data_IF_950364364624
#
_entry.id   IF_950364364624
#
_cell.length_a   1.000
_cell.length_b   1.000
_cell.length_c   1.000
_cell.angle_alpha   90.00
_cell.angle_beta   90.00
_cell.angle_gamma   90.00
#
_symmetry.space_group_name_H-M   'P 1'
#
loop_
_entity.id
_entity.type
_entity.pdbx_description
1 polymer ?
#
# COMPACT_ATOMS: atom_id res chain seq x y z
N UNK A 1 14.45 -32.73 9.33
CA UNK A 1 13.01 -31.80 8.88
C UNK A 1 12.56 -31.02 9.19
N UNK A 2 12.67 -29.49 8.97
CA UNK A 2 11.60 -29.07 10.55
C UNK A 2 10.52 -29.17 9.65
N UNK A 3 9.48 -28.92 10.92
CA UNK A 3 7.85 -28.66 10.85
C UNK A 3 7.91 -27.62 9.90
N UNK A 4 8.73 -26.48 9.63
CA UNK A 4 8.63 -25.08 8.89
C UNK A 4 8.80 -25.38 7.55
N UNK A 5 10.19 -26.16 7.01
CA UNK A 5 10.56 -26.26 6.05
C UNK A 5 9.69 -27.52 5.18
N UNK A 6 8.93 -27.89 5.70
CA UNK A 6 7.29 -28.75 5.28
C UNK A 6 6.68 -27.95 4.47
N UNK A 7 6.18 -26.85 5.15
CA UNK A 7 5.07 -26.00 4.96
C UNK A 7 5.42 -25.01 3.86
N UNK A 8 6.93 -24.57 3.91
CA UNK A 8 7.49 -23.57 2.96
C UNK A 8 7.34 -24.28 1.64
N UNK A 9 7.41 -25.87 1.45
CA UNK A 9 7.41 -26.53 0.58
C UNK A 9 5.77 -26.55 -0.30
N UNK A 10 4.91 -26.97 0.89
CA UNK A 10 3.39 -26.92 0.50
C UNK A 10 3.24 -25.85 -0.23
N UNK A 11 3.94 -24.82 0.10
CA UNK A 11 3.72 -23.25 -0.42
C UNK A 11 3.96 -23.00 -1.65
N UNK A 12 4.99 -23.61 -1.89
CA UNK A 12 6.04 -23.61 -3.64
C UNK A 12 5.30 -24.15 -4.37
N UNK A 13 4.78 -26.00 -3.98
CA UNK A 13 3.83 -26.39 -4.48
C UNK A 13 3.02 -25.70 -5.11
N UNK A 14 2.14 -25.26 -3.85
CA UNK A 14 1.04 -24.59 -4.40
C UNK A 14 1.04 -23.75 -5.67
N UNK A 15 2.13 -22.25 -5.53
CA UNK A 15 2.37 -21.28 -6.57
C UNK A 15 2.67 -22.28 -7.84
N UNK A 16 3.23 -23.18 -7.82
CA UNK A 16 3.93 -24.08 -9.05
C UNK A 16 2.70 -24.48 -9.41
N UNK A 17 1.60 -24.90 -9.41
CA UNK A 17 0.13 -25.27 -9.60
C UNK A 17 -0.69 -24.05 -9.87
N UNK A 18 -0.15 -22.91 -9.74
CA UNK A 18 -0.78 -21.91 -10.29
C UNK A 18 -2.51 -21.81 -8.67
N UNK A 19 -2.09 -22.42 -7.67
CA UNK A 19 -3.25 -22.05 -6.72
C UNK A 19 -2.14 -21.24 -6.33
N UNK A 20 -3.01 -20.00 -5.53
CA UNK A 20 -2.67 -19.43 -4.44
C UNK A 20 -1.84 -19.37 -3.05
N UNK A 21 -0.64 -19.29 -2.54
CA UNK A 21 -0.35 -20.22 -1.31
C UNK A 21 -1.26 -20.69 -0.57
N UNK A 22 -1.75 -21.79 -0.02
CA UNK A 22 -2.77 -22.29 1.19
C UNK A 22 -2.64 -21.73 2.75
N UNK A 23 -4.12 -21.03 2.51
CA UNK A 23 -4.29 -19.56 3.42
C UNK A 23 -2.89 -18.79 3.72
N UNK A 24 -3.51 -17.94 3.59
CA UNK A 24 -2.71 -16.60 4.64
C UNK A 24 -2.50 -16.79 5.92
N UNK A 25 -1.52 -17.38 6.08
CA UNK A 25 -0.96 -17.96 7.46
C UNK A 25 -0.78 -16.32 7.75
N UNK A 26 -1.61 -16.34 9.06
CA UNK A 26 -0.90 -15.30 9.60
C UNK A 26 0.27 -15.21 10.11
N UNK A 27 1.18 -14.89 9.10
CA UNK A 27 2.63 -14.61 9.31
C UNK A 27 3.08 -13.42 9.57
N UNK A 28 3.02 -13.31 11.59
CA UNK A 28 3.28 -12.01 11.92
C UNK A 28 4.53 -11.27 11.08
N UNK A 29 4.44 -9.83 10.86
CA UNK A 29 5.63 -9.52 10.48
C UNK A 29 6.86 -9.79 11.11
N UNK A 30 7.37 -10.39 9.79
CA UNK A 30 8.64 -10.96 9.68
C UNK A 30 9.88 -9.73 10.05
N UNK A 31 10.95 -10.03 11.01
CA UNK A 31 11.77 -9.05 11.66
C UNK A 31 12.21 -8.12 11.20
N UNK A 32 12.60 -8.28 9.45
CA UNK A 32 13.31 -7.83 8.92
C UNK A 32 12.49 -6.68 8.17
N UNK A 33 10.93 -7.08 8.09
CA UNK A 33 9.45 -5.93 7.71
C UNK A 33 8.95 -4.94 8.36
N UNK A 34 9.77 -5.24 10.12
CA UNK A 34 9.13 -4.32 11.15
C UNK A 34 9.35 -2.65 11.14
N UNK A 35 10.10 -2.35 10.45
CA UNK A 35 10.69 -1.24 10.40
C UNK A 35 9.99 -0.44 8.84
N UNK A 36 9.79 -1.53 7.88
CA UNK A 36 9.21 -0.95 6.90
C UNK A 36 7.45 -1.00 7.25
N UNK A 37 6.96 -1.74 7.99
CA UNK A 37 5.65 -1.63 8.32
C UNK A 37 5.40 -0.50 9.41
N UNK A 38 5.86 -0.52 10.00
CA UNK A 38 6.28 0.52 11.54
C UNK A 38 6.22 2.09 10.66
N UNK A 39 7.15 2.14 9.51
CA UNK A 39 7.05 3.53 8.74
C UNK A 39 5.45 3.79 8.04
N UNK A 40 4.85 2.79 7.59
CA UNK A 40 3.91 2.87 6.75
C UNK A 40 2.90 3.44 7.83
N UNK A 41 2.26 2.41 8.30
CA UNK A 41 1.41 2.45 9.54
C UNK A 41 1.35 4.30 10.31
N UNK A 42 2.66 4.73 10.57
CA UNK A 42 3.18 6.21 11.34
C UNK A 42 2.10 7.20 9.62
N UNK A 43 2.53 6.86 8.77
CA UNK A 43 2.74 7.57 7.63
C UNK A 43 1.00 7.74 7.05
N UNK A 44 0.31 6.35 7.20
CA UNK A 44 -1.14 6.40 7.62
C UNK A 44 -2.02 6.84 8.45
N UNK A 45 -1.42 6.99 9.93
CA UNK A 45 -2.19 7.41 10.98
C UNK A 45 -2.16 8.85 10.45
N UNK A 46 -1.25 9.83 10.08
CA UNK A 46 -1.04 11.08 9.72
C UNK A 46 -2.08 11.62 8.54
N UNK A 47 -1.67 10.77 7.43
CA UNK A 47 -2.52 10.71 6.34
C UNK A 47 -4.28 10.26 6.58
N UNK A 48 -4.60 9.80 7.66
CA UNK A 48 -6.10 9.33 8.19
C UNK A 48 -6.71 10.63 8.84
N UNK A 49 -5.40 11.27 9.77
CA UNK A 49 -6.01 12.64 10.65
C UNK A 49 -5.56 13.51 10.13
N UNK A 50 -5.17 13.76 8.57
CA UNK A 50 -5.20 15.39 7.69
C UNK A 50 -6.53 15.49 6.52
N UNK A 51 -6.28 14.08 6.30
CA UNK A 51 -7.07 13.92 4.69
C UNK A 51 -9.03 12.98 5.42
N UNK A 52 -8.43 11.74 6.19
CA UNK A 52 -9.45 11.33 5.98
C UNK A 52 -10.93 12.47 7.32
N UNK A 53 -12.24 11.98 6.94
CA UNK A 53 -13.07 12.73 7.64
C UNK A 53 -13.92 11.71 8.26
N UNK A 54 -14.68 11.94 9.64
CA UNK A 54 -15.19 11.12 10.52
C UNK A 54 -16.44 10.09 9.79
N UNK A 55 -17.12 8.85 9.77
CA UNK A 55 -15.89 7.99 11.10
C UNK A 55 -14.46 7.48 10.57
N UNK A 56 -14.11 7.40 9.49
CA UNK A 56 -12.99 6.78 8.63
C UNK A 56 -11.49 7.65 9.58
N UNK A 57 -11.68 8.87 9.53
CA UNK A 57 -11.03 8.90 10.43
C UNK A 57 -10.11 8.83 11.66
N UNK A 58 -11.15 8.22 12.65
CA UNK A 58 -11.36 7.83 13.97
C UNK A 58 -10.59 6.44 13.78
N UNK A 59 -11.90 6.04 13.19
CA UNK A 59 -11.04 4.15 12.91
C UNK A 59 -9.70 3.79 12.54
N UNK A 60 -9.61 4.98 11.26
CA UNK A 60 -7.92 4.69 10.75
C UNK A 60 -6.50 5.18 11.94
N UNK A 61 -7.08 6.05 12.63
CA UNK A 61 -6.10 6.25 13.70
C UNK A 61 -5.99 5.50 14.99
N UNK A 62 -7.26 4.78 15.05
CA UNK A 62 -7.06 3.79 16.02
C UNK A 62 -6.43 2.56 15.64
N UNK A 63 -7.07 1.87 14.64
CA UNK A 63 -6.67 0.72 13.79
C UNK A 63 -5.95 0.87 12.75
N UNK A 64 -4.71 1.19 12.38
CA UNK A 64 -4.82 1.78 10.59
C UNK A 64 -4.25 0.34 9.91
N UNK A 65 -5.24 -0.23 8.88
CA UNK A 65 -5.28 -1.28 8.23
C UNK A 65 -5.60 -2.24 8.78
N UNK A 66 -6.43 -2.08 10.21
CA UNK A 66 -6.66 -3.66 10.86
C UNK A 66 -7.94 -3.88 10.15
N UNK A 67 -8.85 -3.02 9.49
CA UNK A 67 -10.01 -3.33 8.94
C UNK A 67 -10.02 -3.62 7.63
N UNK A 68 -10.91 -3.70 6.28
CA UNK A 68 -11.01 -3.45 5.05
C UNK A 68 -11.58 -1.73 4.87
N UNK A 69 -10.11 -1.92 4.37
CA UNK A 69 -10.38 -0.73 3.21
C UNK A 69 -10.59 0.00 1.88
N UNK A 70 -11.54 0.48 1.41
CA UNK A 70 -11.69 1.02 0.27
C UNK A 70 -10.89 1.42 -0.58
N UNK A 71 -10.94 0.56 -1.99
CA UNK A 71 -9.63 1.16 -2.96
C UNK A 71 -9.56 2.34 -3.17
N UNK A 72 -10.73 3.57 -2.78
CA UNK A 72 -10.49 4.80 -3.34
C UNK A 72 -9.61 5.68 -2.15
N UNK A 73 -9.79 4.91 -1.16
CA UNK A 73 -8.69 5.41 0.23
C UNK A 73 -7.83 5.32 0.32
N UNK A 74 -6.86 3.82 -0.31
CA UNK A 74 -5.62 3.95 -0.83
C UNK A 74 -5.12 4.61 -1.99
N UNK A 75 -6.04 4.75 -3.17
CA UNK A 75 -5.78 5.85 -4.28
C UNK A 75 -5.52 7.46 -3.71
N UNK A 76 -6.39 7.72 -2.46
CA UNK A 76 -6.13 9.05 -1.75
C UNK A 76 -4.73 8.84 -1.00
N UNK A 77 -4.61 7.96 -0.39
CA UNK A 77 -2.83 7.69 0.49
C UNK A 77 -1.86 8.16 -0.59
N UNK A 78 -2.04 7.09 -1.63
CA UNK A 78 -0.79 6.99 -2.67
C UNK A 78 -0.99 8.61 -3.28
N UNK A 79 -2.24 9.30 -3.44
CA UNK A 79 -1.73 10.10 -3.83
C UNK A 79 -1.46 11.52 -3.19
N UNK A 80 -1.59 11.53 -2.30
CA UNK A 80 -1.07 11.94 -0.94
C UNK A 80 0.15 12.08 -0.18
N UNK A 81 0.81 10.96 -0.80
CA UNK A 81 2.27 10.73 -0.92
C UNK A 81 2.82 11.07 -2.23
N UNK A 82 2.34 10.88 -3.00
CA UNK A 82 2.66 11.67 -3.78
C UNK A 82 2.72 13.39 -3.93
N UNK A 83 2.12 13.80 -3.44
CA UNK A 83 1.73 15.28 -2.98
C UNK A 83 3.24 15.79 -1.82
N UNK A 84 3.01 15.25 -0.92
CA UNK A 84 3.80 15.38 0.46
C UNK A 84 4.35 14.64 0.97
N UNK A 85 4.71 13.78 0.02
CA UNK A 85 6.13 12.62 1.06
C UNK A 85 6.99 13.14 0.25
N UNK A 86 7.96 12.57 1.30
CA UNK A 86 9.47 12.30 0.47
C UNK A 86 9.93 11.31 0.23
N UNK A 87 10.74 11.32 -0.25
CA UNK A 87 11.47 9.53 -0.80
C UNK A 87 12.55 8.99 0.54
N UNK A 88 12.69 7.64 0.25
CA UNK A 88 13.12 7.63 1.31
C UNK A 88 14.89 7.72 1.08
N UNK A 89 15.24 8.18 0.05
CA UNK A 89 16.65 9.25 -0.34
C UNK A 89 16.28 10.17 0.20
N UNK A 90 17.37 11.16 0.74
CA UNK A 90 16.91 12.33 0.98
C UNK A 90 17.08 13.22 -0.41
N UNK A 91 16.17 14.52 -0.30
CA UNK A 91 16.10 15.21 -1.64
C UNK A 91 15.39 14.67 -2.78
N UNK A 92 15.45 13.37 -2.87
CA UNK A 92 14.61 12.61 -4.10
C UNK A 92 13.31 12.13 -3.96
N UNK A 93 12.62 12.57 -5.14
CA UNK A 93 10.53 12.69 -5.08
C UNK A 93 10.62 11.44 -5.39
N UNK A 94 8.81 11.07 -4.99
CA UNK A 94 8.47 9.87 -4.72
C UNK A 94 8.51 9.52 -6.19
N UNK A 95 9.27 7.67 -6.26
CA UNK A 95 8.73 7.15 -7.49
C UNK A 95 7.88 6.05 -7.79
N UNK A 96 7.49 5.97 -8.94
CA UNK A 96 6.69 4.29 -9.18
C UNK A 96 6.76 3.41 -8.00
N UNK A 97 8.03 2.86 -8.40
CA UNK A 97 8.68 1.24 -7.48
C UNK A 97 8.10 1.61 -6.02
N UNK A 98 8.31 3.02 -5.64
CA UNK A 98 8.07 3.24 -4.03
C UNK A 98 6.66 2.94 -3.50
N UNK A 99 5.68 3.82 -4.32
CA UNK A 99 4.48 4.11 -4.28
C UNK A 99 4.07 2.41 -4.50
N UNK A 100 4.41 1.53 -5.81
CA UNK A 100 4.14 0.34 -5.76
C UNK A 100 4.35 -0.75 -4.66
N UNK A 101 5.56 -0.20 -3.86
CA UNK A 101 6.35 -0.83 -2.70
C UNK A 101 4.95 -0.30 -1.53
N UNK A 102 5.06 0.74 -1.78
CA UNK A 102 3.69 1.40 -0.63
C UNK A 102 2.43 -0.01 -0.26
N UNK A 103 1.94 0.33 -1.39
CA UNK A 103 0.71 -0.49 -1.97
C UNK A 103 0.29 -2.28 -1.62
N UNK A 104 1.68 -3.07 -2.21
CA UNK A 104 1.82 -3.70 -2.09
C UNK A 104 1.88 -3.94 -0.18
N UNK A 105 3.07 -3.34 0.67
CA UNK A 105 2.89 -3.16 2.52
C UNK A 105 1.13 -3.21 2.56
N UNK A 106 0.70 -2.30 2.11
CA UNK A 106 -0.50 -2.00 2.54
C UNK A 106 -1.52 -3.25 2.40
N UNK A 107 -1.90 -3.54 1.01
CA UNK A 107 -2.72 -5.00 0.89
C UNK A 107 -2.50 -6.12 1.40
N UNK A 108 -0.58 -6.67 1.87
CA UNK A 108 -0.40 -7.61 2.50
C UNK A 108 -0.82 -7.37 3.77
N UNK A 109 -0.81 -6.07 4.43
CA UNK A 109 -1.11 -5.63 5.97
C UNK A 109 -2.80 -5.97 6.10
N UNK A 110 -3.49 -5.71 5.27
CA UNK A 110 -4.87 -5.67 5.17
C UNK A 110 -5.61 -7.03 5.02
N UNK A 111 -4.85 -7.95 4.33
CA UNK A 111 -5.02 -9.49 3.52
C UNK A 111 -4.58 -10.37 4.73
N UNK A 112 -3.70 -10.06 5.98
CA UNK A 112 -3.13 -10.53 7.51
C UNK A 112 -4.42 -10.23 8.34
N UNK A 113 -5.19 -8.93 8.60
CA UNK A 113 -5.76 -8.65 9.41
C UNK A 113 -7.02 -8.84 9.20
N UNK A 114 -7.30 -8.97 7.83
CA UNK A 114 -8.59 -9.19 7.33
C UNK A 114 -8.60 -10.49 6.56
N UNK A 115 -9.92 -10.83 6.00
CA UNK A 115 -9.80 -12.32 4.90
C UNK A 115 -10.39 -11.63 3.29
N UNK A 116 -9.98 -10.25 3.16
CA UNK A 116 -9.57 -9.64 2.14
C UNK A 116 -9.10 -10.33 1.05
N UNK A 117 -9.40 -10.90 0.29
CA UNK A 117 -9.43 -11.07 -1.64
C UNK A 117 -8.74 -10.14 -2.42
N UNK A 118 -7.70 -9.67 -2.98
CA UNK A 118 -7.30 -8.74 -3.56
C UNK A 118 -7.56 -9.12 -5.47
N UNK A 119 -8.02 -8.51 -6.08
CA UNK A 119 -8.44 -9.15 -7.29
C UNK A 119 -7.75 -8.85 -8.18
N UNK A 120 -7.46 -9.32 -9.38
CA UNK A 120 -6.01 -8.67 -10.39
C UNK A 120 -6.72 -7.82 -11.08
N UNK A 121 -7.43 -7.35 -10.67
CA UNK A 121 -8.12 -5.82 -11.40
C UNK A 121 -8.11 -4.65 -10.44
N UNK A 122 -8.34 -5.01 -9.20
CA UNK A 122 -7.83 -3.82 -8.23
C UNK A 122 -6.27 -3.52 -8.51
N UNK A 123 -5.51 -5.00 -8.46
CA UNK A 123 -4.15 -4.63 -8.95
C UNK A 123 -3.68 -3.54 -9.99
N UNK A 124 -4.63 -4.27 -11.03
CA UNK A 124 -4.25 -3.41 -12.61
C UNK A 124 -4.47 -2.22 -12.34
N UNK A 125 -5.61 -1.84 -11.66
CA UNK A 125 -6.25 -0.09 -11.51
C UNK A 125 -5.40 0.57 -10.69
N UNK A 126 -4.68 0.30 -9.23
CA UNK A 126 -3.97 0.74 -9.18
C UNK A 126 -2.52 0.72 -9.74
N UNK A 127 -1.93 0.27 -10.38
CA UNK A 127 -0.77 0.08 -11.19
C UNK A 127 -1.08 1.23 -12.64
N UNK A 128 -2.02 1.41 -13.29
CA UNK A 128 -2.49 2.48 -13.77
C UNK A 128 -2.40 3.81 -13.18
N UNK A 129 -3.42 3.97 -12.43
CA UNK A 129 -3.55 4.85 -10.78
C UNK A 129 -2.07 5.39 -11.02
N UNK A 130 -1.21 4.93 -10.46
CA UNK A 130 0.00 5.34 -9.98
C UNK A 130 0.98 5.47 -10.89
N UNK A 131 0.69 5.43 -12.35
CA UNK A 131 1.24 5.50 -13.61
C UNK A 131 1.09 6.62 -13.84
N UNK A 132 -0.15 6.82 -14.21
CA UNK A 132 -0.57 8.21 -14.39
C UNK A 132 -0.82 9.26 -12.97
N UNK A 133 -1.22 9.06 -12.29
CA UNK A 133 -0.74 9.93 -11.20
C UNK A 133 1.25 10.83 -11.06
N UNK A 134 1.82 9.66 -11.25
CA UNK A 134 3.20 10.50 -11.30
C UNK A 134 3.74 10.95 -12.85
N UNK A 135 2.85 10.91 -13.73
CA UNK A 135 3.09 11.33 -14.52
C UNK A 135 1.94 13.15 -15.02
N UNK A 136 0.79 13.15 -14.80
CA UNK A 136 0.23 14.83 -14.11
C UNK A 136 1.04 15.28 -13.63
N UNK A 137 2.15 14.80 -12.70
CA UNK A 137 2.92 16.28 -11.95
C UNK A 137 4.30 16.34 -12.74
N UNK A 138 4.62 15.53 -13.38
CA UNK A 138 5.71 15.94 -14.60
C UNK A 138 5.52 16.91 -15.61
N UNK A 139 4.12 17.02 -15.62
CA UNK A 139 3.40 18.46 -16.31
C UNK A 139 3.61 19.52 -16.08
N UNK A 140 4.45 20.46 -16.10
CA UNK A 140 4.59 21.65 -15.34
C UNK A 140 3.02 22.41 -15.40
N UNK A 141 2.63 23.09 -14.79
CA UNK A 141 1.56 23.63 -15.23
C UNK A 141 2.02 24.69 -15.76
N UNK A 142 1.73 24.51 -16.93
CA UNK A 142 1.80 25.80 -18.19
C UNK A 142 0.66 25.93 -18.39
N UNK A 143 -0.30 27.12 -17.02
CA UNK A 143 -1.53 27.57 -17.12
C UNK A 143 -1.63 28.38 -15.68
N UNK A 144 -0.08 29.50 -16.13
CA UNK A 144 -0.03 30.65 -15.35
C UNK A 144 0.46 31.45 -15.31
N UNK A 145 0.27 32.67 -16.23
CA UNK A 145 -1.11 33.59 -15.79
C UNK A 145 -1.15 34.39 -17.49
N UNK A 146 -1.30 35.25 -16.98
CA UNK A 146 -3.09 36.25 -16.94
C UNK A 146 -3.11 36.98 -17.94
N UNK A 147 -3.67 37.29 -18.35
CA UNK A 147 -4.71 38.59 -19.41
C UNK A 147 -6.14 39.65 -18.60
N UNK A 148 -5.89 39.98 -17.91
CA UNK A 148 -6.18 41.91 -17.99
C UNK A 148 -5.61 42.33 -16.83
#
# INVERSE_FOLDING_TARGET
MDSKDLEDLEAIMALACGEGPPEAVRRGVRPYERDGTGRLLKLWKKFAGEILKSPDREIQKATPLETDVPLNIIKSYLWWRVKYGKGRIDGKAITVQTLRKEFYQIARHIARQTDKTWSVRDFADIKEFINTTLKSLKVPQLLRGPER
#
